data_IF_255468209841
#
_entry.id   IF_255468209841
#
_cell.length_a   1.000
_cell.length_b   1.000
_cell.length_c   1.000
_cell.angle_alpha   90.00
_cell.angle_beta   90.00
_cell.angle_gamma   90.00
#
_symmetry.space_group_name_H-M   'P 1'
#
loop_
_entity.id
_entity.type
_entity.pdbx_description
1 polymer ?
#
# COMPACT_ATOMS: atom_id res chain seq x y z
N UNK A 1 -15.88 1.31 13.54
CA UNK A 1 -14.06 0.68 13.00
C UNK A 1 -13.95 0.66 14.77
N UNK A 2 -13.27 -0.80 14.57
CA UNK A 2 -12.65 -1.88 15.13
C UNK A 2 -11.39 -1.57 15.51
N UNK A 3 -10.39 -1.49 14.11
CA UNK A 3 -9.06 -1.37 14.74
C UNK A 3 -8.53 -0.28 14.78
N UNK A 4 -9.59 1.13 14.35
CA UNK A 4 -9.02 2.38 14.53
C UNK A 4 -8.45 2.82 15.38
N UNK A 5 -8.83 2.41 16.83
CA UNK A 5 -8.46 3.01 18.44
C UNK A 5 -7.43 2.38 18.08
N UNK A 6 -6.92 1.48 17.66
CA UNK A 6 -5.25 0.61 18.24
C UNK A 6 -3.94 2.00 17.75
N UNK A 7 -4.33 3.22 17.01
CA UNK A 7 -3.34 3.69 16.23
C UNK A 7 -3.75 5.11 16.67
N UNK A 8 -2.96 5.78 16.54
CA UNK A 8 -2.85 7.81 16.31
C UNK A 8 -3.56 8.12 14.90
N UNK A 9 -3.73 9.41 14.85
CA UNK A 9 -3.91 9.73 13.94
C UNK A 9 -3.26 9.82 12.50
N UNK A 10 -1.49 10.28 12.91
CA UNK A 10 -0.70 10.01 12.07
C UNK A 10 -0.30 8.15 11.45
N UNK A 11 -0.28 7.58 12.53
CA UNK A 11 -0.45 5.86 12.24
C UNK A 11 -1.49 5.92 11.16
N UNK A 12 -2.80 5.85 11.21
CA UNK A 12 -3.85 5.42 10.42
C UNK A 12 -3.80 5.83 9.27
N UNK A 13 -3.15 7.53 8.60
CA UNK A 13 -2.74 7.96 7.77
C UNK A 13 -1.97 7.36 7.14
N UNK A 14 -0.73 6.78 8.00
CA UNK A 14 -0.06 5.83 7.15
C UNK A 14 -0.28 4.51 6.24
N UNK A 15 -1.00 3.72 7.33
CA UNK A 15 -2.06 3.27 6.71
C UNK A 15 -2.84 2.89 5.49
N UNK A 16 -3.48 4.75 5.54
CA UNK A 16 -4.27 4.64 4.41
C UNK A 16 -3.63 5.26 3.13
N UNK A 17 -2.26 5.63 3.30
CA UNK A 17 -1.43 6.37 2.14
C UNK A 17 -0.79 4.88 1.07
N UNK A 18 -0.47 3.53 2.28
CA UNK A 18 0.26 2.68 1.52
C UNK A 18 -0.36 2.05 0.23
N UNK A 19 -1.42 2.23 -0.01
CA UNK A 19 -1.81 1.95 -1.99
C UNK A 19 -1.65 2.70 -2.47
N UNK A 20 -1.13 4.24 -2.24
CA UNK A 20 -0.39 5.06 -3.13
C UNK A 20 0.70 4.56 -3.00
N UNK A 21 1.28 4.43 -2.25
CA UNK A 21 2.47 4.31 -2.38
C UNK A 21 3.02 2.59 -3.24
N UNK A 22 2.44 1.61 -2.83
CA UNK A 22 2.36 0.76 -4.28
C UNK A 22 2.12 0.67 -5.31
N UNK A 23 1.04 2.13 -5.79
CA UNK A 23 0.83 1.86 -6.83
C UNK A 23 1.39 2.43 -7.75
N UNK A 24 2.65 3.89 -6.85
CA UNK A 24 3.73 4.42 -7.40
C UNK A 24 5.06 3.51 -7.51
N UNK A 25 5.35 3.07 -6.86
CA UNK A 25 6.31 1.76 -6.44
C UNK A 25 6.04 0.86 -7.87
N UNK A 26 5.26 0.41 -8.25
CA UNK A 26 4.56 -0.30 -9.22
C UNK A 26 4.26 0.58 -10.72
N UNK A 27 3.87 1.74 -10.82
CA UNK A 27 3.38 2.06 -11.80
C UNK A 27 4.65 2.77 -12.37
N UNK A 28 5.40 3.42 -11.86
CA UNK A 28 6.72 4.13 -11.98
C UNK A 28 7.94 3.52 -12.16
N UNK A 29 7.85 1.97 -11.88
CA UNK A 29 9.14 0.98 -11.59
C UNK A 29 9.94 1.07 -12.82
N UNK A 30 9.67 1.79 -14.23
CA UNK A 30 10.22 1.54 -15.32
C UNK A 30 10.93 3.43 -15.69
N UNK A 31 10.33 3.89 -15.21
CA UNK A 31 10.08 5.54 -14.75
C UNK A 31 9.23 6.41 -15.35
N UNK A 32 7.83 5.65 -16.00
CA UNK A 32 7.08 5.97 -16.56
C UNK A 32 5.96 5.60 -15.59
N UNK A 33 4.76 6.12 -15.29
CA UNK A 33 3.36 5.72 -14.73
C UNK A 33 2.77 5.82 -16.07
N UNK A 34 2.00 4.45 -16.78
CA UNK A 34 0.72 5.01 -17.53
C UNK A 34 -0.69 5.13 -16.99
N UNK A 35 -1.20 6.17 -17.76
CA UNK A 35 -2.84 6.05 -17.07
C UNK A 35 -3.62 4.77 -16.96
N UNK A 36 -3.03 3.88 -17.35
CA UNK A 36 -4.04 2.84 -17.16
C UNK A 36 -3.34 1.92 -15.49
N UNK A 37 -2.32 2.29 -15.29
CA UNK A 37 -1.66 1.77 -13.97
C UNK A 37 -2.60 2.39 -13.29
N UNK A 38 -2.13 3.86 -13.13
CA UNK A 38 -3.14 5.09 -12.00
C UNK A 38 -4.77 4.41 -12.05
N UNK A 39 -5.07 4.36 -13.08
CA UNK A 39 -6.87 3.31 -13.17
C UNK A 39 -6.79 2.27 -12.22
N UNK A 40 -5.87 1.25 -12.21
CA UNK A 40 -5.93 -0.35 -11.97
C UNK A 40 -5.61 0.50 -10.58
N UNK A 41 -4.84 1.53 -10.39
CA UNK A 41 -4.91 1.49 -8.40
C UNK A 41 -6.25 1.90 -7.54
N UNK A 42 -6.36 2.62 -8.19
CA UNK A 42 -7.80 3.36 -7.90
C UNK A 42 -9.28 2.10 -8.01
N UNK A 43 -9.32 0.97 -9.21
CA UNK A 43 -10.10 -0.01 -9.03
C UNK A 43 -9.91 -1.16 -8.21
N UNK A 44 -8.04 -0.90 -8.46
CA UNK A 44 -8.13 -2.05 -6.57
C UNK A 44 -8.35 -1.88 -5.47
N UNK A 45 -7.70 -0.25 -4.92
CA UNK A 45 -8.54 0.27 -3.86
C UNK A 45 -10.07 0.31 -3.92
N UNK A 46 -11.15 0.66 -4.71
CA UNK A 46 -12.54 0.35 -4.26
C UNK A 46 -12.98 -0.90 -4.25
N UNK A 47 -12.22 -1.77 -4.96
CA UNK A 47 -12.12 -3.31 -4.76
C UNK A 47 -12.17 -4.07 -3.07
N UNK A 48 -10.91 -3.49 -2.74
CA UNK A 48 -10.48 -4.16 -1.48
C UNK A 48 -11.19 -3.23 -0.37
N UNK A 49 -11.88 -2.13 -0.71
CA UNK A 49 -12.57 -1.47 0.10
C UNK A 49 -14.40 -2.03 0.39
N UNK A 50 -14.69 -2.78 -0.84
CA UNK A 50 -15.83 -3.44 -0.92
C UNK A 50 -15.85 -4.80 -0.34
N UNK A 51 -14.85 -5.92 -0.97
CA UNK A 51 -14.91 -7.04 -0.43
C UNK A 51 -14.26 -7.33 0.70
N UNK A 52 -12.96 -6.66 0.99
CA UNK A 52 -12.34 -7.17 1.83
C UNK A 52 -13.52 -7.03 3.07
N UNK A 53 -12.55 -7.99 4.71
CA UNK A 53 -13.19 -7.91 5.68
C UNK A 53 -12.44 -6.81 7.13
N UNK A 54 -12.57 -7.36 7.98
CA UNK A 54 -12.05 -6.80 9.59
C UNK A 54 -10.92 -5.26 9.10
N UNK A 55 -9.83 -5.59 9.74
CA UNK A 55 -8.44 -4.53 9.30
C UNK A 55 -8.30 -4.08 7.65
N UNK A 56 -8.39 -4.63 6.96
CA UNK A 56 -8.39 -4.39 5.60
C UNK A 56 -9.55 -3.67 5.38
N UNK A 57 -10.76 -4.22 5.35
CA UNK A 57 -11.99 -3.25 5.08
C UNK A 57 -11.65 -1.69 5.61
N UNK A 58 -11.79 -1.35 7.11
CA UNK A 58 -11.52 -0.16 7.16
C UNK A 58 -10.64 0.68 7.14
N UNK A 59 -9.22 0.33 6.74
CA UNK A 59 -8.04 0.54 5.89
C UNK A 59 -8.78 1.32 4.60
N UNK A 60 -9.01 0.41 3.96
CA UNK A 60 -9.09 0.78 2.45
C UNK A 60 -10.53 1.84 1.83
N UNK A 61 -11.60 1.59 2.99
CA UNK A 61 -12.82 2.23 3.29
C UNK A 61 -12.69 3.87 3.33
N UNK A 62 -12.03 4.14 4.31
CA UNK A 62 -11.19 5.35 4.59
C UNK A 62 -10.73 5.74 4.14
N UNK A 63 -9.75 4.90 3.10
CA UNK A 63 -8.67 5.33 1.93
C UNK A 63 -9.50 5.87 0.90
N UNK A 64 -10.74 5.23 0.66
CA UNK A 64 -11.37 5.33 -0.52
C UNK A 64 -12.11 6.99 -0.33
N UNK A 65 -12.65 6.83 0.78
CA UNK A 65 -13.17 7.92 1.26
C UNK A 65 -12.20 9.50 1.27
N UNK A 66 -11.42 9.17 1.70
CA UNK A 66 -10.41 10.55 1.74
C UNK A 66 -9.61 10.91 0.32
N UNK A 67 -9.04 9.73 -0.43
CA UNK A 67 -8.47 9.73 -1.84
C UNK A 67 -9.20 10.40 -2.32
N UNK A 68 -10.80 10.19 -2.46
CA UNK A 68 -11.98 10.53 -3.50
C UNK A 68 -12.75 12.35 -3.14
N UNK A 69 -12.34 12.74 -1.86
CA UNK A 69 -12.08 13.61 -1.28
C UNK A 69 -10.95 15.07 -1.58
N UNK A 70 -9.99 14.36 -2.18
CA UNK A 70 -8.79 15.46 -2.19
C UNK A 70 -8.40 15.61 -0.74
N UNK A 71 -8.49 14.80 0.60
CA UNK A 71 -7.97 15.18 1.74
C UNK A 71 -6.50 15.44 1.82
N UNK A 72 -6.37 17.06 2.61
CA UNK A 72 -5.26 17.11 2.83
C UNK A 72 -4.35 16.75 3.83
N UNK A 73 -4.75 16.02 4.67
CA UNK A 73 -4.00 15.36 5.57
C UNK A 73 -3.12 13.95 5.34
N UNK A 74 -4.19 13.41 4.51
CA UNK A 74 -3.66 11.91 3.50
C UNK A 74 -2.51 12.22 2.46
N UNK A 75 -2.56 13.51 1.62
CA UNK A 75 -1.72 14.07 0.86
C UNK A 75 -0.21 14.26 1.15
N UNK A 76 -0.47 15.24 2.46
CA UNK A 76 0.46 15.74 3.14
C UNK A 76 1.49 14.42 4.05
N UNK A 77 0.64 13.27 4.64
CA UNK A 77 1.76 12.43 4.48
C UNK A 77 2.18 11.22 3.30
N UNK A 78 1.51 11.49 2.22
CA UNK A 78 1.91 10.69 1.19
C UNK A 78 2.89 11.86 0.59
N UNK A 79 3.26 13.06 0.71
CA UNK A 79 4.38 14.26 0.01
C UNK A 79 5.16 13.62 1.28
N UNK A 80 5.47 13.76 2.46
CA UNK A 80 6.63 13.61 3.70
C UNK A 80 7.07 12.84 3.68
N UNK A 81 6.74 11.34 3.01
CA UNK A 81 7.51 10.36 2.95
C UNK A 81 7.95 9.41 1.87
N UNK A 82 8.85 9.58 1.45
CA UNK A 82 9.58 8.16 0.62
C UNK A 82 8.54 7.50 0.64
N UNK A 83 7.77 6.46 -0.59
CA UNK A 83 7.34 5.15 -0.62
C UNK A 83 7.77 3.92 -0.11
N UNK A 84 9.21 3.74 0.60
CA UNK A 84 9.56 2.45 0.74
C UNK A 84 9.66 2.89 1.93
N UNK A 85 9.91 4.19 2.73
CA UNK A 85 9.86 4.81 4.37
C UNK A 85 8.66 4.57 4.24
N UNK A 86 7.50 4.71 3.94
CA UNK A 86 6.02 4.45 3.90
C UNK A 86 5.47 3.11 4.40
N UNK A 87 6.05 2.44 3.48
CA UNK A 87 6.26 0.93 3.33
C UNK A 87 6.66 0.32 4.69
N UNK A 88 7.87 0.81 5.13
CA UNK A 88 8.58 0.67 6.00
C UNK A 88 7.83 0.18 7.58
N UNK A 89 6.99 1.94 7.38
CA UNK A 89 6.47 2.28 8.62
C UNK A 89 4.91 1.56 8.84
N UNK A 90 4.22 1.23 7.57
CA UNK A 90 3.54 0.41 7.58
C UNK A 90 3.27 -1.42 8.31
N UNK A 91 4.64 -1.67 7.46
CA UNK A 91 5.40 -3.14 7.97
C UNK A 91 4.88 -3.01 9.99
N UNK A 92 6.03 -1.94 10.28
CA UNK A 92 6.08 -1.87 11.93
C UNK A 92 4.71 -1.93 12.54
N UNK A 93 3.77 -1.02 11.76
CA UNK A 93 2.29 -0.83 12.03
C UNK A 93 1.38 -2.06 12.61
N UNK A 94 1.28 -2.66 11.33
CA UNK A 94 0.63 -4.36 11.06
C UNK A 94 1.40 -5.04 12.55
N UNK A 95 2.44 -4.55 13.00
CA UNK A 95 2.40 -5.63 14.50
C UNK A 95 1.61 -5.25 15.51
N UNK A 96 0.71 -4.12 15.55
CA UNK A 96 0.00 -3.53 16.59
C UNK A 96 -1.39 -4.82 16.21
N UNK A 97 -2.05 -5.49 15.51
CA UNK A 97 -3.36 -6.09 15.17
C UNK A 97 -2.59 -7.47 15.63
N UNK A 98 -3.85 -8.36 15.13
CA UNK A 98 -3.62 -9.90 15.09
C UNK A 98 -2.78 -10.30 13.51
N UNK A 99 -1.91 -10.98 13.96
CA UNK A 99 -1.27 -11.27 12.60
C UNK A 99 -1.82 -12.15 11.19
N UNK A 100 -3.22 -12.45 11.73
CA UNK A 100 -4.16 -13.24 10.72
C UNK A 100 -4.31 -11.72 9.60
N UNK A 101 -5.17 -10.68 10.79
CA UNK A 101 -5.09 -9.53 9.71
C UNK A 101 -3.99 -8.48 8.92
N UNK A 102 -3.09 -8.53 9.49
CA UNK A 102 -1.60 -8.56 9.04
C UNK A 102 -1.63 -8.88 8.04
N UNK A 103 -1.78 -10.30 8.08
CA UNK A 103 -1.21 -11.01 6.48
C UNK A 103 -1.95 -10.83 5.54
N UNK A 104 -3.64 -10.91 5.79
CA UNK A 104 -4.39 -10.47 4.80
C UNK A 104 -4.54 -8.86 4.21
N UNK A 105 -3.65 -7.69 4.97
CA UNK A 105 -3.44 -6.58 5.08
C UNK A 105 -2.16 -7.05 3.59
N UNK A 106 -0.68 -7.24 3.60
CA UNK A 106 -0.72 -7.36 3.14
C UNK A 106 -0.37 -8.30 1.76
N UNK A 107 -1.17 -9.28 1.52
CA UNK A 107 -1.61 -10.30 0.48
C UNK A 107 -2.93 -9.08 -0.14
N UNK A 108 -3.12 -8.29 0.24
CA UNK A 108 -4.42 -7.24 -0.57
C UNK A 108 -3.36 -6.32 -1.16
N UNK A 109 -2.22 -5.64 -0.40
CA UNK A 109 -1.09 -4.79 -1.34
C UNK A 109 -0.50 -5.90 -1.87
N UNK A 110 -0.08 -6.77 -2.57
CA UNK A 110 0.62 -7.28 -3.03
C UNK A 110 -0.25 -7.82 -4.19
N UNK A 111 -1.14 -8.62 -3.92
CA UNK A 111 -2.50 -8.45 -4.90
C UNK A 111 -2.91 -7.59 -5.88
N UNK A 112 -2.64 -6.12 -5.06
CA UNK A 112 -2.46 -5.29 -6.05
C UNK A 112 -1.62 -4.07 -6.80
N UNK A 113 -0.68 -4.98 -6.06
CA UNK A 113 0.78 -4.45 -7.05
C UNK A 113 1.04 -5.37 -8.12
N UNK A 114 0.50 -6.48 -8.20
CA UNK A 114 0.46 -7.82 -9.14
C UNK A 114 -0.35 -7.24 -10.30
N UNK A 115 -1.54 -6.75 -9.76
CA UNK A 115 -2.66 -6.24 -10.62
C UNK A 115 -2.53 -4.94 -11.68
N UNK A 116 -2.00 -3.97 -10.99
CA UNK A 116 -1.02 -2.56 -11.72
C UNK A 116 -0.35 -3.20 -12.70
N UNK A 117 1.17 -4.15 -12.63
CA UNK A 117 2.16 -4.22 -12.93
C UNK A 117 1.11 -5.24 -14.40
N UNK A 118 0.05 -5.94 -14.72
CA UNK A 118 -0.48 -6.38 -15.17
C UNK A 118 -0.92 -6.00 -16.67
N UNK A 119 -1.79 -4.78 -16.04
CA UNK A 119 -2.11 -4.13 -17.06
C UNK A 119 -1.81 -3.32 -18.58
N UNK A 120 0.09 -3.39 -18.12
CA UNK A 120 0.69 -2.58 -19.23
C UNK A 120 1.59 -3.75 -20.10
N UNK A 121 0.42 -4.42 -20.52
CA UNK A 121 1.03 -5.85 -21.63
C UNK A 121 2.12 -6.89 -20.76
N UNK A 122 1.74 -7.13 -19.77
CA UNK A 122 2.90 -7.86 -18.57
C UNK A 122 3.38 -7.48 -17.81
N UNK A 123 4.31 -8.26 -16.94
CA UNK A 123 5.36 -7.50 -16.10
C UNK A 123 6.32 -7.86 -16.35
N UNK A 124 7.25 -6.47 -16.52
CA UNK A 124 8.53 -6.35 -16.55
C UNK A 124 9.40 -6.79 -15.97
N UNK A 125 10.77 -6.64 -16.02
CA UNK A 125 11.24 -6.78 -15.37
C UNK A 125 11.74 -6.04 -14.26
N UNK A 126 11.47 -4.42 -14.19
CA UNK A 126 11.13 -2.95 -13.29
C UNK A 126 10.32 -3.55 -12.36
N UNK A 127 8.97 -3.89 -13.09
CA UNK A 127 7.78 -4.03 -12.31
C UNK A 127 8.10 -5.13 -11.52
N UNK A 128 8.70 -6.58 -11.66
CA UNK A 128 9.05 -7.61 -11.29
C UNK A 128 9.86 -7.30 -9.71
N UNK A 129 11.17 -6.44 -9.93
CA UNK A 129 11.96 -5.88 -8.96
C UNK A 129 11.08 -5.34 -7.66
N UNK A 130 10.28 -4.33 -8.38
CA UNK A 130 9.22 -3.28 -7.59
C UNK A 130 8.17 -4.32 -6.98
N UNK A 131 7.50 -5.32 -7.10
CA UNK A 131 6.46 -6.27 -5.95
C UNK A 131 7.69 -7.01 -5.59
N UNK A 132 8.52 -7.46 -5.84
CA UNK A 132 9.73 -8.38 -4.78
C UNK A 132 9.89 -7.50 -4.07
N UNK A 133 10.31 -6.16 -4.19
CA UNK A 133 11.06 -5.26 -2.95
C UNK A 133 9.55 -4.95 -1.90
N UNK A 134 8.47 -4.31 -2.53
CA UNK A 134 7.09 -4.23 -1.64
C UNK A 134 6.56 -5.23 -0.80
N UNK A 135 7.38 -6.75 -1.04
CA UNK A 135 7.21 -8.12 -0.50
C UNK A 135 8.08 -8.21 0.55
N UNK A 136 9.63 -7.75 0.26
CA UNK A 136 10.14 -7.98 1.16
C UNK A 136 10.28 -7.19 2.36
N UNK A 137 9.63 -5.26 2.39
CA UNK A 137 9.57 -4.41 2.76
C UNK A 137 7.99 -4.91 3.81
N UNK A 138 6.83 -5.69 3.23
CA UNK A 138 5.72 -5.92 3.99
C UNK A 138 6.14 -6.63 5.42
N UNK A 139 6.89 -8.18 4.49
CA UNK A 139 7.56 -8.93 5.47
C UNK A 139 8.73 -8.49 6.69
N UNK A 140 9.08 -7.32 6.67
CA UNK A 140 9.94 -6.73 7.84
C UNK A 140 11.60 -7.39 7.59
N UNK A 141 11.88 -7.96 6.00
CA UNK A 141 12.99 -8.65 5.77
C UNK A 141 13.85 -7.38 5.17
N UNK A 142 13.43 -6.37 4.82
CA UNK A 142 13.99 -5.13 4.75
C UNK A 142 14.90 -4.08 5.63
N UNK A 143 14.22 -4.92 7.00
CA UNK A 143 15.48 -4.37 8.57
C UNK A 143 16.94 -5.16 8.48
N UNK A 144 16.87 -6.05 7.49
CA UNK A 144 18.40 -6.55 7.46
C UNK A 144 19.61 -5.52 7.70
N UNK A 145 20.59 -4.94 8.62
CA UNK A 145 21.70 -4.55 8.28
C UNK A 145 22.34 -4.77 7.34
N UNK A 146 22.41 -3.80 6.41
CA UNK A 146 23.49 -4.27 5.51
C UNK A 146 24.95 -3.85 6.32
N UNK A 147 25.25 -4.99 6.73
CA UNK A 147 26.68 -5.22 7.18
C UNK A 147 27.52 -5.28 6.04
N UNK A 148 28.47 -4.19 6.00
CA UNK A 148 29.89 -4.07 5.29
C UNK A 148 30.96 -3.73 6.66
#
# INVERSE_FOLDING_TARGET
MEFRRHFTTKEWLILQASPIWVGFLVAAADGHADPKEIDENLRQTIRAATFSTGFTKEVFEDHVYMHLNDDDALSAVVETLDPLEGLKAVSILLGKIPASEAENFKDTLRNMAFKIALVSDGIDKNEEAAIKLIDLILDGQFNLPFYY
#
